data_IF_430585767450
#
_entry.id   IF_430585767450
#
_cell.length_a   1.000
_cell.length_b   1.000
_cell.length_c   1.000
_cell.angle_alpha   90.00
_cell.angle_beta   90.00
_cell.angle_gamma   90.00
#
_symmetry.space_group_name_H-M   'P 1'
#
loop_
_entity.id
_entity.type
_entity.pdbx_description
1 polymer ?
#
# COMPACT_ATOMS: atom_id res chain seq x y z
N UNK A 1 50.29 -17.05 -22.16
CA UNK A 1 48.85 -18.13 -21.90
C UNK A 1 48.16 -18.17 -22.69
N UNK A 2 47.59 -19.27 -23.13
CA UNK A 2 47.33 -19.53 -24.42
C UNK A 2 45.44 -20.08 -24.28
N UNK A 3 44.53 -19.34 -23.66
CA UNK A 3 43.20 -19.62 -23.04
C UNK A 3 42.51 -20.67 -24.35
N UNK A 4 42.46 -21.96 -23.73
CA UNK A 4 41.56 -23.17 -24.45
C UNK A 4 40.26 -22.21 -24.97
N UNK A 5 39.85 -22.66 -25.95
CA UNK A 5 38.34 -23.04 -26.60
C UNK A 5 37.27 -23.37 -25.52
N UNK A 6 37.59 -24.43 -24.86
CA UNK A 6 36.78 -24.42 -23.56
C UNK A 6 36.41 -23.45 -22.48
N UNK A 7 37.71 -22.74 -22.08
CA UNK A 7 37.59 -21.76 -21.07
C UNK A 7 36.96 -20.87 -21.40
N UNK A 8 36.89 -20.76 -22.96
CA UNK A 8 36.04 -19.43 -23.31
C UNK A 8 34.85 -19.55 -23.16
N UNK A 9 34.43 -21.16 -23.38
CA UNK A 9 32.99 -21.29 -23.92
C UNK A 9 32.48 -21.55 -22.14
N UNK A 10 32.71 -22.36 -21.44
CA UNK A 10 32.83 -21.70 -19.61
C UNK A 10 32.50 -20.94 -19.51
N UNK A 11 33.26 -19.10 -19.69
CA UNK A 11 32.87 -18.39 -19.27
C UNK A 11 31.97 -17.81 -19.83
N UNK A 12 31.57 -17.64 -20.55
CA UNK A 12 30.19 -17.42 -21.71
C UNK A 12 28.91 -18.17 -20.99
N UNK A 13 29.33 -19.29 -20.57
CA UNK A 13 27.89 -20.27 -19.69
C UNK A 13 27.41 -19.37 -18.52
N UNK A 14 28.94 -19.11 -17.95
CA UNK A 14 28.93 -18.96 -16.48
C UNK A 14 28.23 -17.64 -16.43
N UNK A 15 28.82 -16.79 -17.04
CA UNK A 15 28.42 -15.16 -17.39
C UNK A 15 26.73 -15.26 -18.26
N UNK A 16 26.26 -16.14 -18.69
CA UNK A 16 25.13 -15.88 -19.19
C UNK A 16 24.02 -16.48 -18.11
N UNK A 17 24.74 -17.60 -17.40
CA UNK A 17 23.48 -17.95 -16.38
C UNK A 17 23.17 -16.77 -15.72
N UNK A 18 24.65 -15.96 -14.74
CA UNK A 18 25.07 -15.16 -13.89
C UNK A 18 23.81 -13.53 -14.03
N UNK A 19 23.77 -13.20 -15.54
CA UNK A 19 23.23 -12.23 -16.21
C UNK A 19 21.61 -12.82 -16.30
N UNK A 20 21.24 -13.90 -15.90
CA UNK A 20 19.95 -14.57 -16.42
C UNK A 20 19.41 -14.62 -14.91
N UNK A 21 19.85 -14.86 -13.80
CA UNK A 21 19.81 -15.30 -12.46
C UNK A 21 19.51 -13.68 -12.04
N UNK A 22 20.18 -12.44 -12.11
CA UNK A 22 20.54 -11.08 -11.91
C UNK A 22 19.17 -10.52 -12.38
N UNK A 23 18.85 -10.46 -14.05
CA UNK A 23 17.38 -10.02 -14.76
C UNK A 23 16.05 -11.02 -13.88
N UNK A 24 16.19 -11.98 -13.68
CA UNK A 24 15.13 -12.42 -13.01
C UNK A 24 14.73 -11.92 -11.28
N UNK A 25 15.88 -12.01 -10.64
CA UNK A 25 15.94 -11.20 -9.48
C UNK A 25 15.73 -9.55 -9.28
N UNK A 26 15.86 -9.22 -10.47
CA UNK A 26 15.15 -7.61 -10.64
C UNK A 26 13.58 -7.24 -11.12
N UNK A 27 13.58 -8.61 -12.06
CA UNK A 27 11.79 -8.79 -12.33
C UNK A 27 11.08 -8.75 -10.67
N UNK A 28 11.31 -9.93 -9.94
CA UNK A 28 10.86 -10.00 -8.85
C UNK A 28 11.01 -9.02 -7.76
N UNK A 29 12.30 -8.36 -7.81
CA UNK A 29 11.97 -7.25 -6.89
C UNK A 29 10.93 -6.19 -7.18
N UNK A 30 10.82 -5.81 -8.37
CA UNK A 30 10.03 -4.60 -9.13
C UNK A 30 8.74 -4.96 -8.77
N UNK A 31 8.42 -6.48 -9.18
CA UNK A 31 7.07 -7.00 -9.35
C UNK A 31 6.50 -7.00 -7.42
N UNK A 32 7.45 -7.25 -6.49
CA UNK A 32 7.21 -7.11 -5.41
C UNK A 32 6.86 -5.59 -4.21
N UNK A 33 7.76 -4.63 -5.15
CA UNK A 33 7.41 -3.10 -4.82
C UNK A 33 6.15 -3.09 -5.32
N UNK A 34 5.73 -3.04 -6.30
CA UNK A 34 4.94 -2.49 -7.34
C UNK A 34 3.38 -3.46 -6.53
N UNK A 35 2.95 -4.15 -5.84
CA UNK A 35 2.26 -5.29 -4.53
C UNK A 35 2.00 -4.53 -3.18
N UNK A 36 3.27 -3.68 -2.71
CA UNK A 36 3.41 -2.98 -1.66
C UNK A 36 2.83 -1.71 -2.10
N UNK A 37 2.90 -1.15 -3.03
CA UNK A 37 1.86 0.11 -3.53
C UNK A 37 0.84 -0.08 -3.61
N UNK A 38 0.38 -1.03 -4.40
CA UNK A 38 -1.27 -1.47 -4.21
C UNK A 38 -1.73 -1.55 -3.16
N UNK A 39 -1.42 -2.06 -2.04
CA UNK A 39 -1.91 -2.12 -1.01
C UNK A 39 -1.97 -1.33 0.07
N UNK A 40 -0.78 -0.42 0.16
CA UNK A 40 -0.55 1.02 0.65
C UNK A 40 -1.97 1.65 -0.30
N UNK A 41 -2.01 1.89 -1.62
CA UNK A 41 -2.71 2.67 -2.31
C UNK A 41 -4.56 2.07 -1.78
N UNK A 42 -4.69 0.84 -1.75
CA UNK A 42 -5.65 0.78 -1.03
C UNK A 42 -6.30 1.00 0.47
N UNK A 43 -5.28 0.95 1.38
CA UNK A 43 -5.24 0.57 2.78
C UNK A 43 -5.56 2.65 3.06
N UNK A 44 -5.06 3.56 2.11
CA UNK A 44 -5.35 4.75 2.09
C UNK A 44 -6.34 5.48 1.80
N UNK A 45 -7.02 4.23 0.68
CA UNK A 45 -8.44 4.68 0.24
C UNK A 45 -9.49 4.36 1.18
N UNK A 46 -8.98 3.10 1.86
CA UNK A 46 -10.39 2.86 2.95
C UNK A 46 -10.53 3.50 4.31
N UNK A 47 -8.91 4.25 4.35
CA UNK A 47 -8.60 4.98 5.49
C UNK A 47 -9.24 6.51 5.43
N UNK A 48 -9.18 6.83 4.17
CA UNK A 48 -10.30 8.34 3.70
C UNK A 48 -11.53 8.12 3.95
N UNK A 49 -12.13 7.08 3.31
CA UNK A 49 -13.71 6.57 3.40
C UNK A 49 -14.10 6.68 4.87
N UNK A 50 -13.35 5.89 5.97
CA UNK A 50 -13.13 5.93 7.22
C UNK A 50 -13.19 7.52 7.38
N UNK A 51 -12.32 8.11 7.62
CA UNK A 51 -12.07 9.52 8.21
C UNK A 51 -13.19 10.72 7.56
N UNK A 52 -13.95 10.35 6.57
CA UNK A 52 -15.52 10.93 5.70
C UNK A 52 -16.24 10.50 6.78
N UNK A 53 -16.66 9.13 7.15
CA UNK A 53 -17.85 8.68 7.44
C UNK A 53 -17.75 9.13 9.28
N UNK A 54 -16.34 9.30 9.93
CA UNK A 54 -16.54 9.69 11.24
C UNK A 54 -17.15 11.17 11.21
N UNK A 55 -16.29 11.99 10.30
CA UNK A 55 -16.79 13.50 10.19
C UNK A 55 -17.88 13.51 10.31
N UNK A 56 -18.69 12.68 9.25
CA UNK A 56 -20.34 13.02 8.88
C UNK A 56 -21.09 12.68 10.18
N UNK A 57 -20.66 11.48 10.94
CA UNK A 57 -21.21 10.83 12.39
C UNK A 57 -21.08 12.23 13.10
N UNK A 58 -19.93 12.94 13.14
CA UNK A 58 -19.84 14.27 14.07
C UNK A 58 -20.59 15.14 13.49
N UNK A 59 -20.76 15.91 12.75
CA UNK A 59 -21.65 16.47 12.06
C UNK A 59 -23.41 16.75 12.05
N UNK A 60 -23.22 15.07 12.22
CA UNK A 60 -25.07 14.63 12.32
C UNK A 60 -25.35 14.41 14.11
N UNK A 61 -24.13 14.40 15.35
CA UNK A 61 -24.09 14.84 16.36
C UNK A 61 -24.28 16.05 16.89
N UNK A 62 -23.77 16.87 15.86
CA UNK A 62 -23.70 18.80 15.98
C UNK A 62 -22.61 18.81 16.79
N UNK A 63 -21.07 17.88 16.78
CA UNK A 63 -20.04 18.17 17.16
C UNK A 63 -19.74 19.78 16.41
N UNK A 64 -18.91 20.79 17.18
CA UNK A 64 -18.43 22.15 16.74
C UNK A 64 -17.14 21.59 15.71
N UNK A 65 -16.64 22.32 14.61
CA UNK A 65 -15.39 21.96 13.72
C UNK A 65 -14.41 21.84 14.63
N UNK A 66 -14.36 22.58 15.51
CA UNK A 66 -12.78 22.96 16.30
C UNK A 66 -12.76 21.57 17.24
N UNK A 67 -13.67 21.10 17.61
CA UNK A 67 -13.90 19.35 17.69
C UNK A 67 -13.90 18.13 17.47
N UNK A 68 -13.97 18.38 15.61
CA UNK A 68 -13.98 17.52 15.18
C UNK A 68 -12.57 16.28 14.91
N UNK A 69 -13.16 15.43 14.94
CA UNK A 69 -11.82 14.44 14.20
C UNK A 69 -12.45 13.67 12.85
N UNK A 70 -11.72 13.11 12.87
CA UNK A 70 -11.86 12.80 10.99
C UNK A 70 -11.72 14.29 9.70
N UNK A 71 -11.81 13.70 8.89
CA UNK A 71 -11.55 14.62 7.59
C UNK A 71 -12.98 14.80 6.69
N UNK A 72 -12.75 15.95 6.29
CA UNK A 72 -14.27 16.23 5.57
C UNK A 72 -13.90 15.86 4.27
N UNK A 73 -14.60 15.65 3.44
CA UNK A 73 -14.80 15.29 1.68
C UNK A 73 -14.34 15.90 1.03
N UNK A 74 -12.50 16.10 1.63
CA UNK A 74 -12.03 16.97 0.22
C UNK A 74 -11.69 16.91 -0.87
N UNK A 75 -12.05 15.22 -1.14
CA UNK A 75 -12.00 15.11 -2.79
C UNK A 75 -13.52 15.31 -3.37
N UNK A 76 -14.52 15.21 -2.59
CA UNK A 76 -15.66 15.01 -2.78
C UNK A 76 -16.39 13.31 -3.95
N UNK A 77 -15.75 12.05 -3.83
CA UNK A 77 -15.52 11.48 -4.29
C UNK A 77 -16.33 10.22 -3.06
N UNK A 78 -16.50 11.07 -1.79
CA UNK A 78 -16.54 10.09 -0.99
C UNK A 78 -18.10 8.71 -1.18
N UNK A 79 -18.86 10.03 -2.01
CA UNK A 79 -20.21 9.28 -2.21
C UNK A 79 -20.40 8.13 -3.30
N UNK A 80 -19.14 8.27 -4.04
CA UNK A 80 -19.26 7.56 -5.40
C UNK A 80 -18.75 6.32 -4.84
N UNK A 81 -17.35 6.50 -3.95
CA UNK A 81 -15.75 5.58 -3.99
C UNK A 81 -15.70 4.94 -2.59
N UNK A 82 -16.67 5.85 -2.02
CA UNK A 82 -17.08 4.96 -0.35
C UNK A 82 -18.43 3.96 -0.60
N UNK A 83 -18.29 2.76 0.12
CA UNK A 83 -19.16 2.22 0.04
C UNK A 83 -20.04 3.02 1.16
N UNK A 84 -21.52 3.19 1.02
CA UNK A 84 -22.71 3.64 1.20
C UNK A 84 -22.66 3.19 2.76
N UNK A 85 -22.37 3.91 3.55
CA UNK A 85 -22.68 3.81 5.25
C UNK A 85 -21.54 2.96 5.95
N UNK A 86 -20.44 2.68 5.68
CA UNK A 86 -19.53 2.48 6.42
C UNK A 86 -19.73 3.17 7.85
N UNK A 87 -20.53 2.40 8.75
CA UNK A 87 -20.65 2.61 10.08
C UNK A 87 -18.96 2.98 10.89
N UNK A 88 -19.06 4.06 11.87
CA UNK A 88 -17.85 4.45 11.94
C UNK A 88 -17.21 2.89 12.84
N UNK A 89 -15.91 2.73 12.70
CA UNK A 89 -15.40 1.66 12.83
C UNK A 89 -15.44 2.28 14.45
N UNK A 90 -15.83 1.16 15.60
CA UNK A 90 -15.59 1.90 16.63
C UNK A 90 -13.76 1.58 17.04
N UNK A 91 -13.40 2.44 16.94
CA UNK A 91 -11.91 3.39 17.32
C UNK A 91 -11.43 3.00 18.75
N UNK A 92 -12.51 2.24 20.09
CA UNK A 92 -12.15 1.68 21.28
C UNK A 92 -10.98 0.05 21.04
N UNK A 93 -11.54 -0.41 20.02
CA UNK A 93 -10.73 -1.40 19.78
C UNK A 93 -9.41 -1.24 19.35
N UNK A 94 -9.05 0.02 18.54
CA UNK A 94 -7.94 0.28 18.46
C UNK A 94 -6.97 1.42 19.34
N UNK A 95 -7.36 1.94 20.22
CA UNK A 95 -6.68 2.04 21.24
C UNK A 95 -6.34 1.11 22.49
N UNK A 96 -6.98 -0.06 22.50
CA UNK A 96 -6.80 -1.25 23.07
C UNK A 96 -5.79 -1.81 22.76
N UNK A 97 -4.94 -1.75 21.74
CA UNK A 97 -3.86 -2.46 21.50
C UNK A 97 -2.87 -1.82 22.05
N UNK A 98 -2.90 -0.57 21.95
CA UNK A 98 -1.19 0.22 22.10
C UNK A 98 -1.22 -0.18 23.65
N UNK A 99 -1.61 -0.23 25.06
CA UNK A 99 -1.82 -1.09 26.42
C UNK A 99 -0.84 -2.47 26.75
N UNK A 100 -0.05 -2.58 25.73
CA UNK A 100 0.55 -3.81 26.42
C UNK A 100 2.11 -3.44 26.87
#
# INVERSE_FOLDING_TARGET
>A
MRMTRTDRNTGGIVGGFAALVMAAAGMLAMAAVTRIDTQVASEAHRQYCQDVALWRSEVERGVPLNRRAGQPDYRQIADEQCPARVQPMDHTAQRQLVQF
#
